data_IF_725216301754
#
_entry.id   IF_725216301754
#
_cell.length_a   1.000
_cell.length_b   1.000
_cell.length_c   1.000
_cell.angle_alpha   90.00
_cell.angle_beta   90.00
_cell.angle_gamma   90.00
#
_symmetry.space_group_name_H-M   'P 1'
#
loop_
_entity.id
_entity.type
_entity.pdbx_description
1 polymer ?
#
# COMPACT_ATOMS: atom_id res chain seq x y z
N UNK A 1 101.84 20.75 5.72
CA UNK A 1 100.44 21.17 4.40
C UNK A 1 99.80 19.66 4.60
N UNK A 2 99.01 19.96 5.87
CA UNK A 2 98.01 18.31 5.63
C UNK A 2 96.44 19.17 4.98
N UNK A 3 95.80 18.40 4.06
CA UNK A 3 95.06 18.16 3.42
C UNK A 3 93.81 17.39 4.48
N UNK A 4 92.76 17.95 5.54
CA UNK A 4 91.58 17.44 5.62
C UNK A 4 90.52 17.06 4.36
N UNK A 5 90.24 15.52 4.23
CA UNK A 5 89.25 15.19 3.94
C UNK A 5 87.66 14.99 4.11
N UNK A 6 86.95 15.58 3.94
CA UNK A 6 85.57 15.69 4.64
C UNK A 6 84.66 14.51 3.85
N UNK A 7 84.39 13.56 4.74
CA UNK A 7 83.36 12.70 4.15
C UNK A 7 81.67 13.21 4.08
N UNK A 8 81.27 13.07 3.10
CA UNK A 8 79.93 13.58 2.99
C UNK A 8 79.35 12.27 3.21
N UNK A 9 78.31 11.89 4.35
CA UNK A 9 77.61 10.97 3.94
C UNK A 9 76.18 11.35 3.88
N UNK A 10 75.69 10.49 2.64
CA UNK A 10 74.68 10.40 2.04
C UNK A 10 73.00 9.84 3.10
N UNK A 11 71.87 10.55 3.67
CA UNK A 11 71.30 9.61 3.93
C UNK A 11 70.26 9.33 3.03
N UNK A 12 70.12 8.01 2.86
CA UNK A 12 68.82 7.58 1.62
C UNK A 12 67.58 7.37 2.96
N UNK A 13 66.74 8.72 2.63
CA UNK A 13 65.59 8.68 2.65
C UNK A 13 64.91 7.21 2.23
N UNK A 14 64.25 6.20 2.72
CA UNK A 14 63.35 5.18 2.34
C UNK A 14 61.76 5.57 2.02
N UNK A 15 61.33 6.25 0.77
CA UNK A 15 60.06 6.49 1.00
C UNK A 15 59.02 5.32 1.05
N UNK A 16 58.49 5.41 2.27
CA UNK A 16 57.32 4.20 2.77
C UNK A 16 56.13 4.52 1.83
N UNK A 17 55.40 3.56 1.05
CA UNK A 17 54.59 3.22 0.05
C UNK A 17 53.20 3.56 0.47
N UNK A 18 52.70 4.64 0.79
CA UNK A 18 51.03 4.84 1.40
C UNK A 18 50.29 3.44 0.37
N UNK A 19 50.25 2.57 1.04
CA UNK A 19 48.96 1.39 0.66
C UNK A 19 47.27 2.50 1.23
N UNK A 20 47.30 3.44 0.13
CA UNK A 20 45.34 3.66 0.32
C UNK A 20 44.97 2.41 0.17
N UNK A 21 44.61 1.63 0.92
CA UNK A 21 43.23 0.61 1.03
C UNK A 21 41.74 1.11 0.74
N UNK A 22 41.75 1.02 -0.81
CA UNK A 22 40.08 1.62 -0.96
C UNK A 22 39.32 0.23 -0.52
N UNK A 23 38.02 0.92 0.21
CA UNK A 23 37.56 0.03 1.23
C UNK A 23 36.68 -0.05 -0.11
N UNK A 24 36.02 -1.56 0.29
CA UNK A 24 35.36 -1.81 -1.70
C UNK A 24 34.02 -0.76 -1.04
N UNK A 25 33.46 -1.21 -2.56
CA UNK A 25 32.23 0.12 -2.37
C UNK A 25 31.24 -0.82 -1.60
N UNK A 26 30.19 0.31 -0.40
CA UNK A 26 29.24 -0.83 0.08
C UNK A 26 28.57 -0.93 -0.65
N UNK A 27 28.29 -2.71 -0.90
CA UNK A 27 27.55 -2.79 -1.62
C UNK A 27 25.72 -2.56 -1.18
N UNK A 28 24.61 -1.21 -1.12
CA UNK A 28 24.05 -0.55 -0.66
C UNK A 28 23.11 -1.70 -1.80
N UNK A 29 22.45 -3.04 -0.81
CA UNK A 29 22.01 -4.21 -0.89
C UNK A 29 20.35 -3.42 -0.83
N UNK A 30 19.53 -2.53 -1.90
CA UNK A 30 18.68 -2.71 -2.13
C UNK A 30 17.73 -3.59 -1.90
N UNK A 31 17.89 -4.35 -0.99
CA UNK A 31 17.11 -5.82 -1.07
C UNK A 31 16.29 -5.66 -0.01
N UNK A 32 14.64 -5.20 -0.46
CA UNK A 32 13.10 -5.13 0.31
C UNK A 32 13.24 -6.87 0.13
N UNK A 33 13.24 -8.20 0.65
CA UNK A 33 13.47 -9.00 0.24
C UNK A 33 11.81 -9.48 0.33
N UNK A 34 11.26 -10.18 -0.52
CA UNK A 34 9.85 -10.84 -0.85
C UNK A 34 9.50 -11.96 0.08
N UNK A 35 8.25 -11.45 0.41
CA UNK A 35 7.93 -12.96 1.26
C UNK A 35 7.59 -14.23 0.32
N UNK A 36 8.02 -15.48 1.04
CA UNK A 36 7.23 -16.83 0.49
C UNK A 36 5.92 -16.37 -0.43
N UNK A 37 5.75 -17.18 -1.57
CA UNK A 37 4.55 -17.33 -2.49
C UNK A 37 4.27 -18.56 -2.44
N UNK A 38 2.61 -18.59 -2.39
CA UNK A 38 2.29 -19.59 -1.97
C UNK A 38 0.72 -20.29 -2.96
N UNK A 39 0.54 -19.19 -3.93
CA UNK A 39 -0.71 -18.05 -4.67
C UNK A 39 -1.39 -17.62 -4.01
N UNK A 40 -0.62 -16.56 -2.69
CA UNK A 40 -1.30 -16.08 -1.57
C UNK A 40 -0.97 -14.29 -1.95
N UNK A 41 -0.97 -13.95 -3.08
CA UNK A 41 -0.33 -12.76 -3.14
C UNK A 41 -1.81 -11.80 -3.80
N UNK A 42 -1.98 -10.61 -3.47
CA UNK A 42 -3.02 -9.60 -4.12
C UNK A 42 -3.48 -9.60 -2.69
N UNK A 43 -4.83 -8.77 -3.10
CA UNK A 43 -6.05 -8.54 -2.27
C UNK A 43 -6.91 -9.56 -2.21
N UNK A 44 -7.79 -9.98 -1.53
CA UNK A 44 -9.21 -10.08 -1.36
C UNK A 44 -10.05 -8.76 -1.20
N UNK A 45 -11.10 -9.40 -2.27
CA UNK A 45 -12.24 -8.15 -2.27
C UNK A 45 -13.59 -8.39 -2.24
N UNK A 46 -14.29 -7.45 -1.87
CA UNK A 46 -15.90 -7.83 -1.92
C UNK A 46 -16.68 -6.54 -2.54
N UNK A 47 -17.71 -6.85 -3.12
CA UNK A 47 -18.56 -5.90 -3.86
C UNK A 47 -19.96 -5.69 -2.92
N UNK A 48 -20.04 -4.67 -2.74
CA UNK A 48 -21.73 -4.30 -2.45
C UNK A 48 -22.37 -3.05 -2.93
N UNK A 49 -23.72 -3.21 -2.90
CA UNK A 49 -24.80 -2.21 -2.99
C UNK A 49 -24.75 -0.59 -1.86
N UNK A 50 -24.34 0.27 -2.31
CA UNK A 50 -24.49 1.56 -1.48
C UNK A 50 -25.75 1.93 -1.95
N UNK A 51 -26.43 2.36 -1.01
CA UNK A 51 -27.62 3.29 -1.08
C UNK A 51 -27.34 5.00 -1.17
N UNK A 52 -26.51 5.23 -0.58
CA UNK A 52 -25.73 6.11 -0.05
C UNK A 52 -25.55 7.28 -1.03
N UNK A 53 -26.39 8.10 -1.13
CA UNK A 53 -25.91 9.42 -2.30
C UNK A 53 -24.82 10.26 -1.94
N UNK A 54 -23.50 10.77 -2.47
CA UNK A 54 -23.21 11.77 -2.32
C UNK A 54 -23.29 13.28 -2.48
N UNK A 55 -23.68 13.87 -1.41
CA UNK A 55 -24.18 15.30 -1.30
C UNK A 55 -22.96 16.53 -2.14
N UNK A 56 -21.63 16.15 -2.41
CA UNK A 56 -20.77 16.57 -2.28
C UNK A 56 -19.87 17.31 -1.25
N UNK A 57 -20.27 16.98 0.01
CA UNK A 57 -19.70 17.44 1.49
C UNK A 57 -19.44 16.55 2.38
N UNK A 58 -18.34 16.10 1.69
CA UNK A 58 -17.58 14.84 2.41
C UNK A 58 -18.61 13.26 2.62
N UNK A 59 -19.03 13.26 1.90
CA UNK A 59 -19.84 12.03 1.97
C UNK A 59 -20.56 11.86 3.31
N UNK A 60 -21.77 12.81 3.85
CA UNK A 60 -22.29 12.71 5.10
C UNK A 60 -23.06 11.43 4.68
N UNK A 61 -23.50 11.22 5.62
CA UNK A 61 -23.96 9.44 5.80
C UNK A 61 -23.66 8.56 5.52
N UNK A 62 -22.47 8.36 5.00
CA UNK A 62 -21.57 7.18 4.15
C UNK A 62 -20.72 6.36 5.62
N UNK A 63 -20.93 5.34 6.03
CA UNK A 63 -20.25 4.37 6.92
C UNK A 63 -19.82 2.61 6.69
N UNK A 64 -18.02 2.98 6.71
CA UNK A 64 -17.65 2.17 6.34
C UNK A 64 -17.88 0.51 7.03
N UNK A 65 -18.13 1.00 8.34
CA UNK A 65 -18.13 0.14 9.54
C UNK A 65 -19.19 -0.73 9.27
N UNK A 66 -20.60 -0.90 8.28
CA UNK A 66 -21.60 -0.96 8.31
C UNK A 66 -21.49 -2.55 7.31
N UNK A 67 -20.21 -2.37 6.59
CA UNK A 67 -19.67 -3.78 5.81
C UNK A 67 -19.35 -5.05 6.15
N UNK A 68 -18.87 -4.96 7.29
CA UNK A 68 -18.50 -5.95 8.72
C UNK A 68 -19.57 -7.09 8.71
N UNK A 69 -20.86 -6.76 8.95
CA UNK A 69 -21.81 -7.88 8.66
C UNK A 69 -22.90 -8.29 7.95
N UNK A 70 -22.21 -7.10 6.36
CA UNK A 70 -23.53 -7.19 5.18
C UNK A 70 -22.76 -8.58 4.47
N UNK A 71 -23.20 -8.66 4.04
CA UNK A 71 -23.36 -9.95 2.97
C UNK A 71 -22.79 -9.65 1.63
N UNK A 72 -21.77 -9.66 0.90
CA UNK A 72 -21.21 -9.52 -0.13
C UNK A 72 -22.28 -9.65 -1.17
N UNK A 73 -22.41 -8.87 -2.48
CA UNK A 73 -23.06 -9.20 -3.73
C UNK A 73 -22.34 -10.06 -4.55
N UNK A 74 -20.88 -9.74 -4.31
CA UNK A 74 -19.64 -10.49 -4.99
C UNK A 74 -18.50 -10.39 -4.31
N UNK A 75 -17.53 -11.62 -4.26
CA UNK A 75 -16.32 -11.41 -3.86
C UNK A 75 -15.32 -12.26 -4.63
N UNK A 76 -13.67 -11.56 -4.60
CA UNK A 76 -12.85 -12.35 -5.59
C UNK A 76 -11.59 -11.83 -5.00
N UNK A 77 -10.21 -11.91 -5.39
CA UNK A 77 -9.00 -12.20 -5.69
C UNK A 77 -8.55 -10.96 -6.82
N UNK A 78 -7.57 -9.88 -6.12
CA UNK A 78 -7.20 -9.01 -7.30
C UNK A 78 -5.74 -8.49 -7.14
N UNK A 79 -5.18 -8.15 -7.67
CA UNK A 79 -3.38 -8.60 -7.62
C UNK A 79 -3.08 -6.98 -7.45
N UNK A 80 -4.34 -5.91 -7.48
CA UNK A 80 -3.66 -4.84 -6.90
C UNK A 80 -5.46 -4.02 -6.71
N UNK A 81 -5.72 -2.73 -5.90
CA UNK A 81 -6.40 -2.52 -5.80
C UNK A 81 -6.30 -0.26 -6.24
N UNK A 82 -7.97 -0.16 -6.38
CA UNK A 82 -7.56 1.15 -7.11
C UNK A 82 -8.14 1.61 -8.60
N UNK A 83 -7.26 2.33 -9.00
CA UNK A 83 -7.81 2.61 -10.37
C UNK A 83 -9.10 3.33 -10.50
N UNK A 84 -9.96 3.38 -11.93
CA UNK A 84 -10.90 3.43 -12.26
C UNK A 84 -12.20 2.91 -12.16
N UNK A 85 -12.54 2.68 -11.50
CA UNK A 85 -13.64 1.80 -11.03
C UNK A 85 -15.58 2.01 -11.63
N UNK A 86 -15.53 3.25 -11.29
CA UNK A 86 -17.06 3.71 -11.64
C UNK A 86 -17.42 3.69 -13.25
N UNK A 87 -18.36 4.43 -13.53
CA UNK A 87 -19.16 5.01 -14.65
C UNK A 87 -17.77 4.93 -15.84
N UNK A 88 -18.15 4.48 -16.97
CA UNK A 88 -17.60 4.66 -18.29
C UNK A 88 -18.68 5.20 -19.42
N UNK A 89 -18.14 6.11 -20.43
CA UNK A 89 -18.69 6.27 -21.24
C UNK A 89 -19.21 5.18 -22.15
N UNK A 90 -18.73 3.84 -22.24
CA UNK A 90 -18.52 2.85 -22.91
C UNK A 90 -19.77 1.84 -22.34
N UNK A 91 -19.70 1.92 -21.01
CA UNK A 91 -20.26 0.73 -20.23
C UNK A 91 -20.75 1.99 -18.68
N UNK A 92 -21.76 2.53 -18.96
CA UNK A 92 -22.95 3.71 -18.27
C UNK A 92 -22.85 2.47 -16.84
N UNK A 93 -23.57 1.54 -16.90
CA UNK A 93 -24.65 0.97 -16.25
C UNK A 93 -23.79 -0.28 -15.60
N UNK A 94 -22.91 -1.24 -15.90
CA UNK A 94 -22.03 -1.93 -15.22
C UNK A 94 -20.48 -1.71 -15.36
N UNK A 95 -19.90 -2.42 -14.82
CA UNK A 95 -18.19 -2.75 -15.24
C UNK A 95 -17.52 -4.29 -14.39
N UNK A 96 -17.03 -4.63 -14.76
CA UNK A 96 -15.83 -5.36 -14.55
C UNK A 96 -14.85 -5.90 -13.37
N UNK A 97 -15.16 -5.09 -12.38
CA UNK A 97 -13.67 -4.31 -11.23
C UNK A 97 -12.77 -5.36 -11.34
N UNK A 98 -11.94 -5.29 -11.07
CA UNK A 98 -10.51 -6.14 -11.27
C UNK A 98 -10.06 -7.24 -12.43
N UNK A 99 -10.92 -6.99 -13.52
CA UNK A 99 -10.95 -8.03 -14.35
C UNK A 99 -11.57 -9.39 -14.26
N UNK A 100 -12.95 -8.99 -12.96
CA UNK A 100 -13.72 -9.72 -12.63
C UNK A 100 -14.63 -10.48 -13.70
N UNK A 101 -14.84 -11.65 -13.96
CA UNK A 101 -15.79 -12.21 -14.94
C UNK A 101 -17.58 -12.10 -14.89
N UNK A 102 -17.71 -10.75 -13.87
CA UNK A 102 -19.16 -10.87 -13.47
C UNK A 102 -19.30 -9.01 -13.76
N UNK A 103 -20.35 -8.57 -14.57
CA UNK A 103 -20.59 -7.49 -14.66
C UNK A 103 -21.93 -7.21 -13.18
N UNK A 104 -21.11 -5.86 -12.35
CA UNK A 104 -21.61 -5.58 -11.26
C UNK A 104 -21.54 -4.04 -11.52
N UNK A 105 -23.17 -3.23 -11.01
CA UNK A 105 -23.38 -2.02 -11.22
C UNK A 105 -22.34 -0.75 -11.25
N UNK A 106 -21.79 -0.24 -11.98
CA UNK A 106 -20.71 0.72 -11.19
C UNK A 106 -21.07 2.32 -11.32
N UNK A 107 -22.28 2.49 -10.63
CA UNK A 107 -22.80 3.41 -9.71
C UNK A 107 -23.42 2.82 -8.32
N UNK A 108 -23.36 3.90 -7.54
CA UNK A 108 -24.11 3.42 -6.11
C UNK A 108 -23.10 1.97 -5.06
N UNK A 109 -21.95 1.56 -5.03
CA UNK A 109 -21.88 0.39 -4.35
C UNK A 109 -20.45 1.34 -3.79
N UNK A 110 -20.30 -0.20 -3.30
CA UNK A 110 -18.92 -0.48 -2.16
C UNK A 110 -17.80 -0.97 -2.34
N UNK A 111 -16.83 -1.36 -2.30
CA UNK A 111 -16.02 -2.38 -1.84
C UNK A 111 -14.99 -2.49 -1.12
N UNK A 112 -15.00 -3.55 -0.55
CA UNK A 112 -13.91 -3.62 0.87
C UNK A 112 -12.62 -4.30 0.54
N UNK A 113 -11.38 -4.00 0.73
CA UNK A 113 -10.35 -4.61 0.22
C UNK A 113 -9.95 -5.41 1.92
N UNK A 114 -9.32 -6.44 1.75
CA UNK A 114 -8.18 -6.60 2.78
C UNK A 114 -7.10 -7.31 2.25
N UNK A 115 -5.58 -7.19 2.74
CA UNK A 115 -4.46 -7.84 2.29
C UNK A 115 -3.90 -7.69 3.56
N UNK A 116 -2.24 -8.30 3.67
CA UNK A 116 -0.98 -8.10 4.47
C UNK A 116 -0.34 -7.26 3.65
N UNK A 117 0.28 -6.20 4.20
CA UNK A 117 1.72 -5.55 3.96
C UNK A 117 2.76 -6.60 4.28
N UNK A 118 3.41 -7.04 3.27
CA UNK A 118 5.01 -7.66 4.11
C UNK A 118 5.73 -6.42 4.10
N UNK A 119 5.70 -6.52 5.86
CA UNK A 119 7.13 -4.86 5.61
C UNK A 119 8.63 -5.86 5.07
N UNK A 120 9.24 -5.28 4.72
CA UNK A 120 10.68 -5.73 4.10
C UNK A 120 12.02 -5.03 5.01
N UNK A 121 11.24 -3.92 5.80
CA UNK A 121 12.60 -3.38 6.31
C UNK A 121 12.35 -2.70 7.33
N UNK A 122 12.56 -1.87 8.37
CA UNK A 122 12.19 -1.35 9.56
C UNK A 122 12.38 0.02 8.99
N UNK A 123 10.91 0.85 10.01
CA UNK A 123 11.24 2.26 9.92
C UNK A 123 9.71 2.71 9.33
N UNK A 124 9.45 3.93 9.38
CA UNK A 124 8.81 4.61 8.64
C UNK A 124 8.01 4.69 6.60
N UNK A 125 6.66 3.83 7.09
CA UNK A 125 6.24 3.58 6.06
C UNK A 125 5.34 4.37 5.70
N UNK A 126 5.61 4.95 4.26
CA UNK A 126 4.48 6.00 3.24
C UNK A 126 3.46 5.51 2.59
N UNK A 127 1.76 6.07 3.40
CA UNK A 127 0.72 5.39 2.35
C UNK A 127 -0.15 6.03 2.17
N UNK A 128 0.34 6.89 0.82
CA UNK A 128 -0.30 7.60 -0.39
C UNK A 128 -1.80 7.16 -1.02
N UNK A 129 -3.18 8.08 -0.60
CA UNK A 129 -4.43 7.71 -1.37
C UNK A 129 -4.61 8.97 -2.10
N UNK A 130 -4.85 9.15 -3.10
CA UNK A 130 -4.71 10.15 -4.15
C UNK A 130 -5.78 9.88 -5.41
N UNK A 131 -6.47 11.05 -5.96
CA UNK A 131 -7.58 10.81 -7.05
C UNK A 131 -9.12 9.99 -6.34
N UNK A 132 -9.21 10.32 -5.64
CA UNK A 132 -10.65 9.75 -4.95
C UNK A 132 -11.79 10.19 -4.90
N UNK A 133 -12.38 9.26 -5.78
CA UNK A 133 -14.23 9.74 -5.71
C UNK A 133 -14.86 8.36 -5.78
N UNK A 134 -15.88 8.02 -4.89
CA UNK A 134 -16.01 9.77 -3.94
C UNK A 134 -15.64 9.62 -2.34
N UNK A 135 -14.90 8.14 -2.17
CA UNK A 135 -14.18 8.38 -0.13
C UNK A 135 -13.92 7.11 -0.26
N UNK A 136 -12.45 6.81 0.59
CA UNK A 136 -11.91 5.44 1.00
C UNK A 136 -11.44 6.14 2.04
N UNK A 137 -11.74 4.72 3.02
CA UNK A 137 -11.37 4.39 4.46
C UNK A 137 -10.28 3.67 4.18
N UNK A 138 -8.81 4.09 5.13
CA UNK A 138 -7.59 2.65 5.22
C UNK A 138 -7.48 2.52 6.72
N UNK A 139 -7.06 1.36 7.00
CA UNK A 139 -6.39 1.06 8.33
C UNK A 139 -5.69 0.05 7.67
N UNK A 140 -4.20 0.29 8.93
CA UNK A 140 -3.15 -1.10 9.20
C UNK A 140 -2.87 -1.25 10.08
N UNK A 141 -2.39 -2.21 10.37
CA UNK A 141 -2.23 -3.03 11.88
C UNK A 141 -3.45 -3.84 11.99
N UNK A 142 -3.64 -3.79 13.49
CA UNK A 142 -4.63 -5.35 14.22
C UNK A 142 -5.38 -4.57 13.89
N UNK A 143 -6.30 -3.24 13.47
CA UNK A 143 -7.65 -3.14 13.78
C UNK A 143 -7.81 -3.42 12.81
N UNK A 144 -7.03 -3.51 11.56
CA UNK A 144 -7.53 -3.66 9.91
C UNK A 144 -7.86 -5.11 9.47
N UNK A 145 -7.63 -5.92 10.97
CA UNK A 145 -7.72 -7.55 10.93
C UNK A 145 -9.58 -7.22 11.24
N UNK A 146 -9.57 -6.87 13.05
CA UNK A 146 -10.74 -6.56 13.51
C UNK A 146 -10.86 -5.46 14.22
N UNK A 147 -12.11 -4.94 14.62
CA UNK A 147 -12.33 -3.61 15.39
C UNK A 147 -12.31 -2.68 14.27
N UNK A 148 -11.81 -2.44 13.20
CA UNK A 148 -12.18 -1.49 12.71
C UNK A 148 -13.26 -0.64 12.40
N UNK A 149 -13.26 0.70 12.05
CA UNK A 149 -14.53 1.50 12.46
C UNK A 149 -14.64 2.82 12.17
N UNK A 150 -15.11 3.62 11.25
CA UNK A 150 -15.15 4.91 10.95
C UNK A 150 -14.27 5.86 11.48
N UNK A 151 -14.23 5.51 12.95
CA UNK A 151 -13.85 6.41 14.08
C UNK A 151 -12.11 6.04 14.16
N UNK A 152 -11.64 5.35 13.97
CA UNK A 152 -10.62 4.44 13.99
C UNK A 152 -9.79 4.42 12.69
N UNK A 153 -9.81 4.57 11.51
CA UNK A 153 -9.38 5.08 10.01
C UNK A 153 -8.26 5.55 10.68
N UNK A 154 -6.66 5.01 9.93
CA UNK A 154 -5.58 6.05 9.63
C UNK A 154 -5.86 7.01 8.85
N UNK A 155 -6.81 6.95 7.86
CA UNK A 155 -6.88 8.30 6.68
C UNK A 155 -8.42 7.87 6.19
N UNK A 156 -9.13 9.12 5.92
CA UNK A 156 -9.91 8.96 5.20
C UNK A 156 -9.72 10.03 3.94
N UNK A 157 -9.74 9.72 2.82
CA UNK A 157 -9.45 10.17 1.91
C UNK A 157 -11.49 10.72 0.78
N UNK A 158 -11.91 12.06 0.99
CA UNK A 158 -13.34 12.34 0.40
C UNK A 158 -12.90 12.92 -0.94
N UNK A 159 -13.75 13.01 -2.14
CA UNK A 159 -14.38 14.22 -3.11
C UNK A 159 -15.31 15.10 -2.70
N UNK A 160 -14.68 15.92 -2.56
CA UNK A 160 -15.81 17.39 -2.26
C UNK A 160 -16.11 18.32 -3.30
N UNK A 161 -17.01 18.74 -3.55
CA UNK A 161 -17.86 19.84 -4.45
C UNK A 161 -17.95 20.85 -3.57
N UNK A 162 -17.33 22.02 -3.91
CA UNK A 162 -17.16 23.10 -2.86
C UNK A 162 -16.46 24.02 -4.00
N UNK A 163 -17.20 24.43 -4.85
CA UNK A 163 -17.22 25.25 -5.90
C UNK A 163 -16.22 25.05 -7.28
N UNK A 164 -15.17 24.06 -7.52
CA UNK A 164 -14.52 23.42 -7.92
C UNK A 164 -14.74 21.64 -7.59
N UNK A 165 -14.83 20.73 -8.54
CA UNK A 165 -14.33 19.24 -8.59
C UNK A 165 -13.25 18.90 -7.57
N UNK A 166 -12.89 18.74 -6.42
CA UNK A 166 -11.71 18.00 -6.01
C UNK A 166 -11.50 16.58 -5.95
N UNK A 167 -10.79 16.00 -6.37
CA UNK A 167 -10.55 14.82 -5.60
C UNK A 167 -10.22 14.55 -4.68
N UNK A 168 -10.66 13.44 -3.84
CA UNK A 168 -10.12 13.10 -2.41
C UNK A 168 -8.85 13.08 -1.96
N UNK A 169 -7.50 13.09 -1.43
CA UNK A 169 -6.54 12.37 -1.11
C UNK A 169 -6.39 12.68 0.46
N UNK A 170 -5.18 11.90 0.38
CA UNK A 170 -5.20 11.33 2.44
C UNK A 170 -4.00 10.48 2.48
N UNK A 171 -2.41 11.44 3.19
CA UNK A 171 -1.42 10.38 3.65
C UNK A 171 -1.37 10.31 4.80
N UNK A 172 -0.76 8.94 4.96
CA UNK A 172 -0.72 8.77 6.26
C UNK A 172 0.72 7.71 6.84
N UNK A 173 1.61 7.76 7.69
CA UNK A 173 2.67 6.71 8.02
C UNK A 173 2.36 5.86 8.88
N UNK A 174 3.17 4.66 8.89
CA UNK A 174 3.28 3.44 10.26
C UNK A 174 4.87 3.05 9.76
N UNK A 175 5.01 2.97 11.43
CA UNK A 175 5.85 2.65 11.75
C UNK A 175 6.49 1.26 11.94
N UNK A 176 7.12 0.21 11.34
CA UNK A 176 6.58 -0.99 10.80
C UNK A 176 8.37 -1.57 11.02
N UNK A 177 8.43 -2.80 11.73
CA UNK A 177 9.24 -3.73 11.99
C UNK A 177 9.37 -4.45 10.63
N UNK A 178 11.05 -4.98 9.85
CA UNK A 178 11.16 -5.40 9.49
C UNK A 178 10.89 -7.04 8.97
N UNK A 179 10.32 -7.91 8.39
CA UNK A 179 10.11 -9.57 8.32
C UNK A 179 8.73 -10.06 8.98
N UNK A 180 7.67 -8.53 8.97
CA UNK A 180 6.81 -8.49 9.64
C UNK A 180 5.01 -8.57 8.68
N UNK A 181 3.94 -9.32 8.73
CA UNK A 181 3.01 -9.24 8.18
C UNK A 181 1.90 -7.84 8.74
N UNK A 182 1.55 -7.41 8.34
CA UNK A 182 0.85 -6.05 8.53
C UNK A 182 -0.64 -6.44 8.03
N UNK A 183 -1.91 -6.74 8.64
CA UNK A 183 -2.98 -6.29 8.03
C UNK A 183 -3.48 -5.10 7.62
N UNK A 184 -3.99 -4.59 6.32
CA UNK A 184 -4.62 -3.78 5.90
C UNK A 184 -5.91 -3.92 5.14
N UNK A 185 -6.48 -2.84 5.23
CA UNK A 185 -7.98 -2.80 4.90
C UNK A 185 -8.17 -1.70 3.98
N UNK A 186 -9.33 -1.50 3.18
CA UNK A 186 -9.22 -0.47 2.27
C UNK A 186 -10.68 -0.22 2.17
N UNK A 187 -11.43 0.30 2.69
CA UNK A 187 -13.18 0.61 2.03
C UNK A 187 -13.55 1.88 1.44
N UNK A 188 -13.44 1.56 -0.11
CA UNK A 188 -14.07 2.55 -1.05
C UNK A 188 -15.78 2.69 -1.27
N UNK A 189 -16.10 3.75 -1.66
CA UNK A 189 -17.33 3.71 -1.72
C UNK A 189 -17.86 4.82 -2.96
N UNK A 190 -18.40 4.27 -3.68
CA UNK A 190 -19.15 5.44 -4.97
C UNK A 190 -20.72 6.08 -4.72
N UNK A 191 -20.72 7.17 -4.69
CA UNK A 191 -22.72 7.19 -4.15
C UNK A 191 -23.41 7.47 -5.62
N UNK A 192 -22.78 8.17 -6.94
CA UNK A 192 -23.10 8.37 -7.94
C UNK A 192 -21.71 8.69 -8.90
N UNK A 193 -22.24 8.33 -10.37
CA UNK A 193 -21.43 8.33 -11.51
C UNK A 193 -20.24 7.81 -11.59
N UNK A 194 -19.00 8.18 -11.39
CA UNK A 194 -17.85 7.39 -11.77
C UNK A 194 -16.91 7.62 -10.25
N UNK A 195 -16.62 6.42 -9.87
CA UNK A 195 -15.56 6.00 -8.67
C UNK A 195 -14.09 5.79 -9.43
N UNK A 196 -13.15 6.50 -8.46
CA UNK A 196 -12.07 5.57 -8.42
C UNK A 196 -11.20 6.15 -7.49
N UNK A 197 -10.06 5.66 -7.20
CA UNK A 197 -8.86 5.97 -6.15
C UNK A 197 -7.48 5.05 -6.85
N UNK A 198 -6.58 6.40 -6.21
CA UNK A 198 -5.29 5.33 -6.47
C UNK A 198 -4.78 5.25 -5.13
N UNK A 199 -3.86 4.22 -4.44
CA UNK A 199 -2.88 3.49 -3.68
C UNK A 199 -1.43 3.64 -4.27
N UNK A 200 -0.31 4.32 -2.71
CA UNK A 200 0.52 3.87 -3.26
C UNK A 200 1.57 3.64 -1.89
N UNK A 201 1.84 2.53 -1.78
CA UNK A 201 2.98 2.20 -0.30
C UNK A 201 4.30 2.04 -1.01
N UNK A 202 4.95 2.86 -0.14
CA UNK A 202 6.36 3.48 0.17
C UNK A 202 7.13 2.79 1.23
N UNK A 203 7.75 1.81 0.80
CA UNK A 203 9.08 1.74 1.82
C UNK A 203 10.28 2.86 2.56
N UNK A 204 10.49 2.66 3.64
CA UNK A 204 11.77 3.60 3.94
C UNK A 204 12.39 3.63 2.91
N UNK A 205 13.27 3.03 2.92
CA UNK A 205 14.43 3.12 1.80
C UNK A 205 13.86 3.81 0.18
N UNK A 206 12.56 4.29 0.15
CA UNK A 206 11.89 4.45 -1.08
C UNK A 206 11.37 3.93 -2.23
N UNK A 207 11.39 2.43 -1.98
CA UNK A 207 10.58 1.43 -2.89
C UNK A 207 9.21 1.62 -2.80
N UNK A 208 8.91 1.70 -3.95
CA UNK A 208 7.44 1.72 -4.00
C UNK A 208 6.95 -0.19 -4.10
N UNK A 209 6.16 -0.41 -3.03
CA UNK A 209 6.23 -1.77 -2.94
C UNK A 209 4.37 -1.96 -3.62
N UNK A 210 3.58 -1.33 -3.57
CA UNK A 210 2.61 -1.38 -4.13
C UNK A 210 2.11 0.27 -4.88
N UNK A 211 1.42 0.27 -6.03
CA UNK A 211 0.80 0.93 -6.71
C UNK A 211 -0.51 0.56 -7.37
N UNK A 212 -1.62 1.18 -7.58
CA UNK A 212 -2.95 0.89 -8.08
C UNK A 212 -2.60 0.79 -9.75
N UNK A 213 -3.27 -0.40 -10.28
CA UNK A 213 -2.67 -0.95 -11.58
C UNK A 213 -1.41 -1.77 -11.70
N UNK A 214 -0.75 -2.43 -10.81
CA UNK A 214 0.26 -3.04 -11.11
C UNK A 214 0.35 -4.16 -9.86
N UNK A 215 1.04 -5.15 -10.38
CA UNK A 215 1.51 -6.53 -8.98
C UNK A 215 2.35 -6.54 -7.94
N UNK A 216 1.88 -6.49 -7.53
CA UNK A 216 2.97 -6.45 -6.03
C UNK A 216 3.38 -7.69 -5.59
N UNK A 217 4.99 -7.90 -5.09
CA UNK A 217 5.39 -8.55 -4.36
C UNK A 217 4.83 -9.26 -3.08
N UNK A 218 5.10 -8.10 -2.24
CA UNK A 218 5.36 -7.36 -1.10
C UNK A 218 3.51 -7.86 -0.26
N UNK A 219 2.29 -7.40 -1.32
CA UNK A 219 1.27 -7.48 -1.13
C UNK A 219 0.64 -9.39 -1.12
N UNK A 220 0.13 -9.83 0.20
CA UNK A 220 -0.16 -11.55 0.63
C UNK A 220 -1.79 -11.51 1.04
N UNK A 221 -2.31 -12.05 0.80
CA UNK A 221 -3.32 -12.56 1.47
C UNK A 221 -3.83 -13.28 2.81
N UNK A 222 -2.26 -14.01 3.22
CA UNK A 222 -1.93 -14.82 4.12
C UNK A 222 -0.76 -15.33 4.08
N UNK A 223 0.03 -15.88 4.62
CA UNK A 223 1.54 -16.46 5.28
C UNK A 223 1.66 -17.82 4.36
N UNK A 224 2.38 -18.10 3.71
CA UNK A 224 2.71 -19.29 3.68
C UNK A 224 3.12 -20.53 4.25
N UNK A 225 3.21 -19.95 5.75
CA UNK A 225 4.04 -21.03 7.33
C UNK A 225 2.75 -21.11 7.86
N UNK A 226 1.38 -21.92 6.41
CA UNK A 226 0.38 -22.01 7.27
C UNK A 226 -0.56 -21.26 8.09
N UNK A 227 -0.38 -20.50 7.81
CA UNK A 227 -0.83 -18.82 7.89
C UNK A 227 -0.73 -18.65 9.34
N UNK A 228 0.55 -18.79 9.99
CA UNK A 228 0.55 -19.08 11.06
C UNK A 228 1.18 -16.65 11.39
N UNK A 229 1.85 -16.58 10.65
CA UNK A 229 2.32 -15.09 10.54
C UNK A 229 1.31 -13.99 10.21
N UNK A 230 0.45 -14.81 9.29
CA UNK A 230 -0.75 -13.89 9.00
C UNK A 230 -1.50 -14.81 8.29
N UNK A 231 -2.74 -15.02 9.05
CA UNK A 231 -3.89 -15.42 9.34
C UNK A 231 -4.65 -15.30 8.20
N UNK A 232 -5.67 -15.84 7.28
CA UNK A 232 -6.74 -15.56 6.48
C UNK A 232 -7.48 -14.28 7.27
N UNK A 233 -8.25 -13.32 6.74
CA UNK A 233 -9.05 -12.62 7.38
C UNK A 233 -10.46 -14.10 7.58
N UNK A 234 -11.33 -13.27 8.25
CA UNK A 234 -12.21 -13.44 8.67
C UNK A 234 -13.22 -13.15 7.06
N UNK A 235 -14.48 -14.03 6.62
CA UNK A 235 -15.25 -14.09 5.47
C UNK A 235 -15.75 -12.68 5.42
N UNK A 236 -15.87 -12.02 4.34
CA UNK A 236 -16.51 -10.76 4.27
C UNK A 236 -18.26 -11.10 5.06
N UNK A 237 -18.61 -10.15 5.69
CA UNK A 237 -19.83 -10.41 6.11
C UNK A 237 -19.91 -11.29 7.53
N UNK A 238 -18.80 -11.35 7.94
CA UNK A 238 -18.88 -12.05 9.05
C UNK A 238 -17.61 -11.74 10.16
N UNK A 239 -17.27 -10.23 9.93
CA UNK A 239 -16.46 -9.43 10.59
C UNK A 239 -17.03 -8.89 12.27
N UNK A 240 -15.98 -8.65 12.91
CA UNK A 240 -16.87 -8.20 14.61
C UNK A 240 -16.37 -6.74 14.56
#
# INVERSE_FOLDING_TARGET
>A
MKLNLLQLSSLLLASVPKSTATLPPVELCPSCPKPAHCLNQGFDWAYYSNPIFNSGEGYPGFRADVYKTRQPIYSDVTPWIGGHLGYSAANPDTNTFYGSSVELNSTYFALNHHAYLYACESGTWQFDITNVDDVVFAWVGDVAYSGWTDGNADAKAVWTFLGDTHYGSASFRQDLDGGRFYPMRFVFADGQWGGSFNLTITSPSGIIVHQSGRDSDWIVRFSCDFEISAPRFPAFGAET
#
